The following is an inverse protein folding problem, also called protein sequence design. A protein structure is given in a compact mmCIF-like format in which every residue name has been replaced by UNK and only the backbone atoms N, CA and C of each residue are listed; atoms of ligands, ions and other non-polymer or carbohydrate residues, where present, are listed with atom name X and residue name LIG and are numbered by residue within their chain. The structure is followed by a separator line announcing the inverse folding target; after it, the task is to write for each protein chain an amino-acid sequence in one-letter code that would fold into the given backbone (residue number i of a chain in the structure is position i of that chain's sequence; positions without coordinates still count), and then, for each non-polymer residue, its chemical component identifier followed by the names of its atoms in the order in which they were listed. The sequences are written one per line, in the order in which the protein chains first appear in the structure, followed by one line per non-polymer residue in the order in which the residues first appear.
data_IF_067098650985
#
_entry.id   IF_067098650985
#
_cell.length_a   1.000
_cell.length_b   1.000
_cell.length_c   1.000
_cell.angle_alpha   90.00
_cell.angle_beta   90.00
_cell.angle_gamma   90.00
#
_symmetry.space_group_name_H-M   'P 1'
#
loop_
_entity.id
_entity.type
_entity.pdbx_description
1 polymer ?
#
# COMPACT_ATOMS: atom_id res chain seq x y z
N UNK A 1 -6.60 -12.36 -6.68
CA UNK A 1 -6.59 -10.99 -7.75
C UNK A 1 -8.14 -11.03 -7.49
N UNK A 2 -8.85 -9.95 -7.23
CA UNK A 2 -9.98 -9.96 -7.64
C UNK A 2 -10.12 -8.37 -8.31
N UNK A 3 -11.48 -8.56 -9.01
CA UNK A 3 -11.76 -7.44 -10.63
C UNK A 3 -12.76 -6.56 -9.34
N UNK A 4 -12.98 -5.08 -9.37
CA UNK A 4 -13.80 -4.68 -8.06
C UNK A 4 -14.87 -3.85 -8.95
N UNK A 5 -13.91 -3.37 -9.79
CA UNK A 5 -14.51 -2.65 -11.09
C UNK A 5 -14.01 -2.94 -12.63
N UNK A 6 -14.91 -2.81 -13.78
CA UNK A 6 -14.44 -3.50 -14.87
C UNK A 6 -14.84 -3.35 -16.18
N UNK A 7 -16.22 -1.94 -16.03
CA UNK A 7 -16.09 -1.51 -17.31
C UNK A 7 -15.56 -0.38 -18.56
N UNK A 8 -14.40 -0.33 -17.92
CA UNK A 8 -13.91 1.28 -18.69
C UNK A 8 -13.00 1.25 -19.53
N UNK A 9 -12.88 2.24 -20.25
CA UNK A 9 -11.35 2.19 -21.08
C UNK A 9 -9.91 3.01 -20.91
N UNK A 10 -10.28 3.31 -19.47
CA UNK A 10 -8.75 3.21 -18.71
C UNK A 10 -8.56 2.35 -18.76
N UNK A 11 -6.70 2.82 -18.83
CA UNK A 11 -6.02 1.95 -18.00
C UNK A 11 -5.84 1.35 -16.64
N UNK A 12 -6.14 0.29 -16.59
CA UNK A 12 -6.90 -0.54 -15.18
C UNK A 12 -5.63 0.16 -13.85
N UNK A 13 -6.55 0.06 -12.87
CA UNK A 13 -5.34 0.55 -11.82
C UNK A 13 -5.53 -0.52 -11.14
N UNK A 14 -4.12 -1.12 -10.35
CA UNK A 14 -4.28 -2.48 -9.25
C UNK A 14 -3.50 -1.59 -8.18
N UNK A 15 -4.50 -2.54 -7.20
CA UNK A 15 -4.40 -1.55 -5.89
C UNK A 15 -3.87 -3.33 -5.12
N UNK A 16 -2.93 -2.81 -4.43
CA UNK A 16 -2.28 -3.91 -3.71
C UNK A 16 -2.72 -3.32 -2.01
N UNK A 17 -3.22 -4.46 -1.47
CA UNK A 17 -3.46 -4.39 0.18
C UNK A 17 -2.36 -4.97 0.73
N UNK A 18 -2.50 -3.87 1.96
CA UNK A 18 -1.55 -3.84 3.14
C UNK A 18 -1.56 -5.42 4.19
N UNK A 19 -0.64 -5.52 5.42
CA UNK A 19 -0.55 -6.42 5.94
C UNK A 19 -2.27 -6.81 6.66
N UNK A 20 -2.46 -7.78 6.64
CA UNK A 20 -3.81 -8.17 7.00
C UNK A 20 -5.02 -7.53 6.38
N UNK A 21 -4.72 -6.64 5.19
CA UNK A 21 -6.26 -6.04 4.23
C UNK A 21 -6.30 -7.03 3.31
N UNK A 22 -7.82 -7.25 3.37
CA UNK A 22 -9.03 -7.94 2.08
C UNK A 22 -8.97 -6.89 0.92
N UNK A 23 -8.78 -7.49 -0.40
CA UNK A 23 -8.75 -7.07 -1.46
C UNK A 23 -10.08 -5.89 -1.67
N UNK A 24 -11.19 -6.60 -0.93
CA UNK A 24 -12.50 -5.39 -1.10
C UNK A 24 -12.03 -3.67 -0.12
N UNK A 25 -10.97 -4.14 0.63
CA UNK A 25 -11.19 -2.99 1.26
C UNK A 25 -10.97 -1.49 0.27
N UNK A 26 -10.54 -1.78 -1.27
CA UNK A 26 -10.50 -0.57 -2.29
C UNK A 26 -11.87 -0.44 -2.83
N UNK A 27 -12.94 -1.25 -2.43
CA UNK A 27 -14.34 -0.94 -3.25
C UNK A 27 -14.86 0.29 -3.15
N UNK A 28 -14.62 1.03 -1.96
CA UNK A 28 -15.10 2.68 -2.01
C UNK A 28 -14.15 3.71 -2.71
N UNK A 29 -12.92 2.93 -2.91
CA UNK A 29 -12.00 3.82 -3.70
C UNK A 29 -12.69 3.63 -5.29
N UNK A 30 -12.79 2.34 -5.34
CA UNK A 30 -13.19 1.72 -6.79
C UNK A 30 -14.30 2.38 -7.36
N UNK A 31 -15.42 2.64 -5.99
CA UNK A 31 -16.52 3.63 -7.06
C UNK A 31 -16.56 5.10 -7.20
N UNK A 32 -15.47 5.45 -6.57
CA UNK A 32 -15.11 6.94 -6.12
C UNK A 32 -14.26 7.66 -7.51
N UNK A 33 -13.61 6.63 -8.22
CA UNK A 33 -12.78 6.65 -9.57
C UNK A 33 -13.81 6.76 -10.60
N UNK A 34 -14.90 6.77 -10.81
CA UNK A 34 -15.72 6.46 -11.77
C UNK A 34 -15.88 5.45 -12.54
N UNK A 35 -17.00 5.31 -13.57
CA UNK A 35 -16.98 3.82 -14.22
C UNK A 35 -15.84 3.51 -15.26
N UNK A 36 -15.39 4.87 -16.14
CA UNK A 36 -14.49 4.77 -16.95
C UNK A 36 -13.01 3.85 -16.53
N UNK A 37 -12.72 3.72 -15.30
CA UNK A 37 -11.89 3.58 -14.27
C UNK A 37 -12.00 2.02 -13.95
N UNK A 38 -11.12 0.98 -14.49
CA UNK A 38 -11.05 -0.39 -14.23
C UNK A 38 -10.28 -0.67 -13.20
N UNK A 39 -11.05 -1.39 -12.12
CA UNK A 39 -9.92 -1.65 -10.59
C UNK A 39 -10.04 -3.01 -10.48
N UNK A 40 -8.62 -3.51 -10.14
CA UNK A 40 -8.08 -4.45 -9.42
C UNK A 40 -7.78 -4.62 -8.18
N UNK A 41 -7.92 -5.76 -7.47
CA UNK A 41 -7.45 -5.25 -6.46
C UNK A 41 -6.63 -6.86 -5.84
N UNK A 42 -5.49 -6.69 -5.21
CA UNK A 42 -4.48 -8.16 -4.98
C UNK A 42 -4.61 -7.83 -4.00
N UNK A 43 -4.70 -9.26 -3.12
CA UNK A 43 -4.44 -9.49 -1.52
C UNK A 43 -3.17 -10.37 -1.12
N UNK A 44 -2.80 -10.74 -0.23
CA UNK A 44 -1.51 -11.49 0.33
C UNK A 44 -1.73 -12.84 0.16
N UNK A 45 -0.89 -13.64 -0.07
CA UNK A 45 -1.13 -14.86 -0.68
C UNK A 45 -1.04 -15.52 0.73
N UNK A 46 -2.01 -16.73 1.16
CA UNK A 46 -2.37 -17.37 2.68
C UNK A 46 -3.84 -16.90 3.42
N UNK A 47 -4.48 -15.69 2.40
CA UNK A 47 -5.41 -15.28 2.98
C UNK A 47 -6.55 -16.18 2.39
N UNK A 48 -6.26 -16.63 1.44
CA UNK A 48 -7.72 -17.17 0.34
C UNK A 48 -7.52 -18.43 0.68
N UNK A 49 -6.00 -18.78 0.87
CA UNK A 49 -5.80 -20.86 0.82
C UNK A 49 -5.20 -20.86 1.71
N UNK A 50 -4.94 -21.65 2.53
CA UNK A 50 -4.01 -22.42 3.75
C UNK A 50 -2.63 -22.50 2.94
N UNK A 51 -2.46 -21.90 1.59
CA UNK A 51 -0.69 -21.85 1.23
C UNK A 51 0.16 -21.04 2.29
N UNK A 52 1.23 -21.21 2.11
CA UNK A 52 2.33 -20.64 2.85
C UNK A 52 2.41 -19.48 2.59
N UNK A 53 2.31 -18.46 3.34
CA UNK A 53 2.52 -17.16 3.26
C UNK A 53 3.76 -16.83 2.66
N UNK A 54 4.02 -15.63 1.49
CA UNK A 54 5.58 -14.99 0.94
C UNK A 54 6.42 -14.58 1.99
N UNK A 55 8.16 -14.91 1.89
CA UNK A 55 8.45 -14.63 2.95
C UNK A 55 9.56 -13.56 2.96
N UNK A 56 8.65 -12.88 1.24
CA UNK A 56 9.40 -11.19 1.13
C UNK A 56 8.57 -10.55 0.31
N UNK A 57 9.08 -9.18 0.21
CA UNK A 57 8.26 -8.15 -0.29
C UNK A 57 8.55 -8.52 -1.81
N UNK A 58 10.05 -8.95 -2.14
CA UNK A 58 10.22 -9.04 -3.64
C UNK A 58 9.68 -10.34 -4.53
N UNK A 59 9.23 -11.28 -3.42
CA UNK A 59 8.29 -12.59 -3.57
C UNK A 59 6.91 -12.45 -3.57
N UNK A 60 6.59 -11.50 -2.78
CA UNK A 60 5.08 -11.07 -3.12
C UNK A 60 5.02 -10.17 -4.68
N UNK A 61 5.81 -9.37 -4.55
CA UNK A 61 5.96 -8.28 -5.81
C UNK A 61 5.98 -9.16 -6.91
N UNK A 62 6.69 -10.40 -7.22
CA UNK A 62 7.35 -10.93 -8.74
C UNK A 62 5.69 -11.68 -8.78
N UNK A 63 5.11 -12.59 -7.12
CA UNK A 63 3.59 -13.13 -7.83
C UNK A 63 2.73 -12.20 -8.66
N UNK A 64 2.71 -10.71 -7.79
CA UNK A 64 1.58 -9.82 -8.69
C UNK A 64 1.94 -9.09 -9.61
N UNK A 65 3.24 -9.29 -10.11
CA UNK A 65 3.67 -8.74 -11.48
C UNK A 65 2.99 -9.69 -12.82
N UNK A 66 3.27 -11.36 -12.47
CA UNK A 66 3.07 -11.74 -12.90
C UNK A 66 1.07 -12.27 -13.24
N UNK A 67 0.43 -11.78 -12.01
CA UNK A 67 -0.78 -11.86 -11.92
C UNK A 67 -1.84 -10.57 -12.70
N UNK A 68 -1.00 -9.54 -12.93
CA UNK A 68 -1.46 -7.84 -13.45
C UNK A 68 -1.14 -8.22 -14.81
N UNK A 69 0.43 -8.77 -15.38
CA UNK A 69 0.37 -9.04 -16.77
C UNK A 69 -0.41 -10.09 -17.84
N UNK A 70 -1.42 -10.90 -16.54
CA UNK A 70 -2.76 -11.76 -17.16
C UNK A 70 -3.29 -11.20 -17.79
N UNK A 71 -3.59 -9.96 -16.98
CA UNK A 71 -4.72 -9.13 -17.39
C UNK A 71 -4.35 -7.87 -18.04
N UNK A 72 -3.49 -7.31 -17.98
CA UNK A 72 -2.81 -6.15 -18.81
C UNK A 72 -1.14 -6.68 -18.74
N UNK A 73 -1.09 -7.54 -20.29
CA UNK A 73 0.54 -8.22 -20.77
C UNK A 73 2.00 -6.36 -20.77
N UNK A 74 1.02 -5.48 -21.18
CA UNK A 74 1.87 -4.17 -21.45
C UNK A 74 1.22 -2.99 -20.74
N UNK A 75 2.57 -2.24 -20.32
CA UNK A 75 2.26 -1.28 -19.70
C UNK A 75 1.89 0.13 -20.89
N UNK A 76 1.41 1.30 -20.79
CA UNK A 76 1.74 1.53 -18.69
C UNK A 76 0.92 1.13 -17.31
N UNK A 77 1.45 0.46 -16.81
CA UNK A 77 0.90 -0.03 -15.45
C UNK A 77 0.18 1.29 -14.70
N UNK A 78 -0.48 1.41 -14.21
CA UNK A 78 -0.82 2.50 -12.53
C UNK A 78 -0.72 1.32 -11.21
N UNK A 79 -0.10 1.59 -9.87
CA UNK A 79 -0.29 0.55 -8.92
C UNK A 79 -0.83 1.76 -8.33
N UNK A 80 -1.13 0.77 -7.07
CA UNK A 80 -1.55 2.02 -5.83
C UNK A 80 -1.10 0.80 -4.81
N UNK A 81 -0.55 1.15 -3.68
CA UNK A 81 -0.83 0.17 -2.50
C UNK A 81 -1.36 1.02 -1.04
N UNK A 82 -1.50 -0.06 -0.14
CA UNK A 82 -2.04 0.95 1.55
C UNK A 82 -1.22 -0.14 2.24
N UNK A 83 -0.51 1.12 3.33
CA UNK A 83 0.47 0.15 4.28
C UNK A 83 1.24 -0.63 3.36
N UNK A 84 1.53 -1.59 3.99
CA UNK A 84 2.67 -2.81 3.33
C UNK A 84 2.43 -3.13 2.00
N UNK A 85 1.19 -2.91 1.35
CA UNK A 85 0.79 -3.04 -0.17
C UNK A 85 1.77 -2.08 -0.95
N UNK A 86 1.85 -1.06 -0.19
CA UNK A 86 2.30 0.03 -1.24
C UNK A 86 3.96 -0.14 -1.17
N UNK A 87 4.76 -0.56 -0.20
CA UNK A 87 6.29 -1.49 -0.13
C UNK A 87 6.30 -2.20 -1.44
N UNK A 88 5.20 -3.30 -1.66
CA UNK A 88 5.34 -4.33 -2.65
C UNK A 88 4.77 -3.39 -3.92
N UNK A 89 3.89 -2.51 -3.99
CA UNK A 89 3.89 -1.57 -5.52
C UNK A 89 4.70 -0.81 -5.89
N UNK A 90 5.61 -0.13 -4.67
CA UNK A 90 7.06 -0.04 -5.25
C UNK A 90 8.08 -0.93 -5.95
N UNK A 91 8.37 -2.46 -4.99
CA UNK A 91 8.97 -3.13 -5.44
C UNK A 91 8.58 -4.10 -6.96
N UNK A 92 7.25 -3.94 -7.04
CA UNK A 92 6.28 -4.35 -8.46
C UNK A 92 6.96 -3.16 -9.55
N UNK A 93 6.75 -1.71 -9.02
CA UNK A 93 7.43 -1.12 -10.33
C UNK A 93 8.71 -1.19 -10.91
N UNK A 94 9.60 -1.44 -9.51
CA UNK A 94 10.82 -1.83 -10.01
C UNK A 94 11.30 -2.97 -11.10
N UNK A 95 10.34 -3.89 -10.42
CA UNK A 95 10.49 -5.35 -11.57
C UNK A 95 9.98 -4.98 -12.74
N UNK A 96 8.53 -4.40 -12.83
CA UNK A 96 7.80 -4.04 -13.97
C UNK A 96 9.10 -3.37 -15.20
N UNK A 97 9.68 -1.96 -14.44
CA UNK A 97 10.68 -1.29 -15.06
C UNK A 97 11.94 -1.99 -15.65
N UNK A 98 12.64 -3.41 -14.42
CA UNK A 98 13.44 -3.72 -15.27
C UNK A 98 12.94 -4.79 -16.11
N UNK A 99 11.82 -5.15 -16.23
CA UNK A 99 11.02 -5.73 -17.22
C UNK A 99 10.69 -5.04 -18.94
N UNK A 100 11.05 -3.84 -18.98
CA UNK A 100 11.19 -2.94 -20.07
C UNK A 100 9.85 -2.32 -20.32
N UNK A 101 8.84 -2.15 -18.70
CA UNK A 101 7.29 -1.79 -18.78
C UNK A 101 7.45 -0.63 -18.47
N UNK A 102 6.59 0.56 -19.29
CA UNK A 102 5.74 1.27 -18.61
C UNK A 102 5.48 1.30 -17.56
N UNK A 103 5.90 2.52 -15.88
CA UNK A 103 5.04 2.14 -15.06
C UNK A 103 4.84 3.91 -14.83
N UNK A 104 3.18 4.19 -15.04
CA UNK A 104 2.74 5.34 -15.35
C UNK A 104 2.48 6.07 -13.77
N UNK A 105 2.44 5.17 -12.90
CA UNK A 105 1.47 5.73 -11.54
C UNK A 105 2.07 4.67 -10.17
N UNK A 106 2.78 5.61 -9.49
CA UNK A 106 2.62 4.62 -8.48
C UNK A 106 1.41 5.33 -7.35
N UNK A 107 0.63 4.87 -6.94
CA UNK A 107 -0.08 5.52 -5.50
C UNK A 107 0.32 5.29 -4.16
N UNK A 108 0.41 5.47 -3.51
CA UNK A 108 1.02 5.21 -1.73
C UNK A 108 -0.03 5.75 -0.91
N UNK A 109 -0.70 5.09 -0.08
CA UNK A 109 -1.96 5.40 0.38
C UNK A 109 -1.51 4.94 2.22
N UNK A 110 -1.46 5.74 3.03
CA UNK A 110 -1.21 5.75 4.46
C UNK A 110 0.45 4.56 4.58
N UNK A 111 1.42 4.81 4.09
CA UNK A 111 2.33 3.87 3.98
C UNK A 111 3.40 4.94 4.81
N UNK A 112 4.81 3.48 5.19
CA UNK A 112 5.63 3.90 5.23
C UNK A 112 6.74 3.71 3.83
N UNK A 113 7.44 4.33 4.14
CA UNK A 113 8.84 3.90 3.07
C UNK A 113 9.73 3.13 3.72
N UNK A 114 10.34 2.20 2.28
CA UNK A 114 11.03 1.10 2.59
C UNK A 114 12.07 0.96 3.23
N UNK A 115 12.15 1.42 4.18
CA UNK A 115 13.13 2.07 5.15
C UNK A 115 13.34 1.40 7.12
N UNK A 116 13.84 0.19 7.30
CA UNK A 116 13.30 -0.18 8.93
C UNK A 116 13.92 0.91 9.73
N UNK A 117 13.97 2.05 9.75
CA UNK A 117 13.89 3.02 10.44
C UNK A 117 12.26 3.95 10.56
N UNK A 118 11.88 3.53 9.17
CA UNK A 118 11.13 4.38 9.18
C UNK A 118 9.35 3.70 9.19
N UNK A 119 9.47 2.19 9.45
CA UNK A 119 8.97 1.13 9.25
C UNK A 119 8.02 1.22 11.32
N UNK A 120 6.96 1.24 11.38
CA UNK A 120 6.43 1.23 12.53
C UNK A 120 7.02 0.23 13.27
N UNK A 121 6.94 0.07 14.58
CA UNK A 121 7.78 -1.09 15.45
C UNK A 121 6.31 -2.79 15.17
N UNK A 122 6.97 -3.59 14.96
CA UNK A 122 6.48 -4.64 15.11
C UNK A 122 4.93 -4.75 16.46
N UNK A 123 3.98 -4.55 16.02
CA UNK A 123 2.75 -4.37 17.14
C UNK A 123 3.28 -5.17 18.03
N UNK A 124 3.38 -5.28 19.29
CA UNK A 124 3.71 -6.46 20.29
C UNK A 124 1.92 -7.20 20.72
N UNK A 125 2.04 -7.84 19.38
CA UNK A 125 1.28 -8.73 19.46
C UNK A 125 1.60 -10.45 19.58
N UNK A 126 2.71 -10.47 20.91
CA UNK A 126 2.93 -11.91 21.40
C UNK A 126 4.57 -11.90 20.71
N UNK A 127 5.19 -11.93 21.65
CA UNK A 127 6.64 -12.17 21.34
C UNK A 127 7.08 -13.56 20.45
N UNK A 128 7.88 -12.83 19.17
CA UNK A 128 8.77 -13.61 18.50
C UNK A 128 9.12 -14.65 19.21
N UNK A 129 8.69 -16.17 19.07
CA UNK A 129 9.34 -17.26 19.81
C UNK A 129 11.01 -17.25 19.70
N UNK A 130 11.33 -16.69 20.74
CA UNK A 130 12.99 -16.46 20.27
C UNK A 130 13.45 -18.08 20.81
N UNK A 131 14.60 -18.06 20.18
CA UNK A 131 15.25 -19.80 19.48
C UNK A 131 16.55 -20.02 21.29
N UNK A 132 15.47 -20.07 22.42
CA UNK A 132 15.93 -20.27 23.21
C UNK A 132 15.12 -21.76 23.87
N UNK A 133 14.36 -21.86 23.49
CA UNK A 133 13.61 -23.14 24.05
C UNK A 133 13.27 -24.44 23.32
N UNK A 134 13.78 -25.03 22.08
CA UNK A 134 13.93 -25.92 21.81
C UNK A 134 14.66 -27.00 21.71
N UNK A 135 15.43 -27.37 23.46
CA UNK A 135 16.05 -28.04 23.96
C UNK A 135 15.15 -29.22 24.78
N UNK A 136 14.52 -29.84 23.73
CA UNK A 136 14.02 -31.12 24.35
C UNK A 136 12.26 -31.49 24.13
N UNK A 137 11.63 -31.42 23.01
CA UNK A 137 10.82 -32.37 22.96
C UNK A 137 10.47 -32.54 21.42
N UNK A 138 10.11 -33.15 20.72
CA UNK A 138 10.21 -34.10 19.41
C UNK A 138 8.85 -33.12 18.45
N UNK A 139 9.42 -33.24 17.58
CA UNK A 139 8.45 -32.52 16.48
C UNK A 139 6.88 -32.53 16.03
N UNK A 140 6.48 -31.72 16.57
CA UNK A 140 5.13 -31.22 15.95
C UNK A 140 5.19 -29.94 15.42
N UNK A 141 4.97 -29.86 14.41
CA UNK A 141 4.61 -28.65 13.12
C UNK A 141 3.00 -28.22 13.53
N UNK A 142 2.54 -27.96 14.12
CA UNK A 142 0.71 -27.84 14.33
C UNK A 142 0.74 -26.76 13.29
N UNK A 143 -0.16 -27.57 12.10
CA UNK A 143 -1.14 -27.24 11.52
C UNK A 143 -1.56 -26.54 12.29
N UNK A 144 -2.66 -24.69 11.10
CA UNK A 144 -3.62 -23.92 11.85
C UNK A 144 -4.93 -25.10 11.89
N UNK A 145 -5.54 -25.29 12.79
CA UNK A 145 -6.74 -26.04 13.52
C UNK A 145 -8.00 -25.10 12.10
N UNK A 146 -8.93 -26.05 11.47
CA UNK A 146 -10.44 -25.71 10.50
C UNK A 146 -10.90 -24.75 11.55
N UNK A 147 -11.42 -23.20 10.66
CA UNK A 147 -11.76 -22.24 11.52
C UNK A 147 -11.39 -20.82 12.07
N UNK A 148 -9.98 -20.90 12.42
CA UNK A 148 -9.71 -19.98 12.77
C UNK A 148 -9.01 -19.18 11.48
N UNK A 149 -9.50 -18.14 11.20
CA UNK A 149 -9.00 -16.96 10.09
C UNK A 149 -7.70 -16.59 10.59
N UNK A 150 -6.80 -16.67 9.58
CA UNK A 150 -5.27 -16.42 9.25
C UNK A 150 -5.01 -15.02 9.77
N UNK A 151 -6.12 -14.14 10.15
CA UNK A 151 -5.37 -12.98 10.12
C UNK A 151 -4.43 -12.40 11.06
N UNK A 152 -4.58 -12.88 12.89
CA UNK A 152 -3.84 -12.86 13.82
C UNK A 152 -2.40 -13.47 13.40
N UNK A 153 -2.07 -14.54 12.94
CA UNK A 153 -1.01 -15.21 12.00
C UNK A 153 -0.29 -14.27 10.95
N UNK A 154 -1.08 -13.65 10.26
CA UNK A 154 -0.81 -12.62 8.95
C UNK A 154 -0.09 -11.55 9.36
N UNK A 155 -0.78 -11.05 10.42
CA UNK A 155 -0.13 -9.58 10.76
C UNK A 155 1.47 -9.50 11.43
N UNK A 156 1.43 -10.30 12.66
CA UNK A 156 3.08 -10.18 12.41
C UNK A 156 3.74 -11.04 11.07
N UNK A 157 3.27 -11.96 10.60
CA UNK A 157 4.17 -12.51 9.12
C UNK A 157 4.43 -11.17 8.11
N UNK A 158 3.36 -10.43 8.15
CA UNK A 158 3.51 -9.08 7.38
C UNK A 158 4.61 -7.69 7.52
N UNK A 159 4.37 -7.93 8.98
CA UNK A 159 5.64 -6.79 9.92
C UNK A 159 7.15 -7.29 9.44
N UNK A 160 7.42 -8.84 9.51
CA UNK A 160 8.98 -9.03 8.92
C UNK A 160 9.28 -8.80 7.08
N UNK A 161 8.32 -8.87 5.89
CA UNK A 161 8.90 -8.98 5.23
C UNK A 161 9.07 -7.28 4.96
N UNK A 162 7.91 -6.08 5.95
CA UNK A 162 8.04 -4.72 5.96
C UNK A 162 9.49 -4.40 6.57
N UNK A 163 9.90 -5.02 7.63
CA UNK A 163 11.04 -4.52 8.36
C UNK A 163 12.62 -5.05 7.55
N UNK A 164 12.57 -5.48 6.58
CA UNK A 164 13.66 -5.96 6.54
C UNK A 164 14.11 -5.56 4.84
N UNK A 165 12.45 -4.92 4.02
CA UNK A 165 12.56 -4.63 3.00
C UNK A 165 13.87 -2.97 2.99
N UNK A 166 14.20 -3.54 1.94
CA UNK A 166 15.43 -1.64 1.41
C UNK A 166 14.83 -2.03 0.23
N UNK A 167 14.88 -0.86 -0.48
CA UNK A 167 14.10 -0.19 -1.80
C UNK A 167 15.39 0.29 -2.46
N UNK A 168 15.60 0.78 -3.76
CA UNK A 168 16.25 1.35 -3.99
C UNK A 168 15.74 2.55 -4.51
N UNK A 169 15.85 3.68 -4.67
CA UNK A 169 15.04 4.91 -4.61
C UNK A 169 14.22 5.15 -6.07
N UNK A 170 13.15 5.64 -5.79
CA UNK A 170 11.54 5.34 -6.93
C UNK A 170 11.95 6.86 -7.83
N UNK A 171 12.47 6.97 -9.16
CA UNK A 171 12.58 8.50 -9.66
C UNK A 171 11.09 8.34 -10.83
N UNK A 172 10.07 7.20 -10.81
CA UNK A 172 8.84 7.56 -11.48
C UNK A 172 7.83 8.29 -10.85
N UNK A 173 6.88 8.83 -11.76
CA UNK A 173 5.85 10.09 -10.84
C UNK A 173 4.90 8.79 -9.56
N UNK A 174 4.77 9.69 -8.64
CA UNK A 174 4.46 9.13 -7.54
C UNK A 174 3.11 10.28 -6.75
N UNK A 175 2.14 9.61 -6.44
CA UNK A 175 1.12 10.40 -5.55
C UNK A 175 1.21 9.60 -3.79
N UNK A 176 1.58 10.63 -3.09
CA UNK A 176 1.60 9.98 -1.59
C UNK A 176 0.21 10.70 -0.84
N UNK A 177 -0.54 9.78 -0.03
CA UNK A 177 -1.32 10.24 0.77
C UNK A 177 -1.19 9.41 2.05
N UNK A 178 -1.25 10.70 3.04
CA UNK A 178 -0.95 9.96 4.47
C UNK A 178 -2.70 10.45 5.21
N UNK A 179 -2.98 10.03 5.91
CA UNK A 179 -3.69 9.81 6.56
C UNK A 179 -3.33 11.37 7.97
N UNK A 180 -4.39 12.23 8.28
CA UNK A 180 -3.79 13.22 8.97
C UNK A 180 -3.82 13.14 10.60
N UNK A 181 -5.02 12.44 10.55
CA UNK A 181 -5.42 12.09 12.21
C UNK A 181 -4.61 10.93 12.91
N UNK A 182 -3.99 10.25 11.90
CA UNK A 182 -3.17 9.21 12.71
C UNK A 182 -1.86 9.39 13.85
N UNK A 183 -1.91 9.31 14.89
CA UNK A 183 -0.17 9.73 15.80
C UNK A 183 1.08 9.30 15.14
N UNK A 184 1.09 8.33 13.98
CA UNK A 184 2.03 7.68 13.08
C UNK A 184 1.99 8.50 11.66
N UNK A 185 1.31 9.62 11.66
CA UNK A 185 1.55 10.42 10.37
C UNK A 185 2.95 10.95 10.13
N UNK A 186 3.58 11.57 10.97
CA UNK A 186 4.56 11.70 11.20
C UNK A 186 5.72 10.97 10.47
N UNK A 187 5.76 9.72 10.85
CA UNK A 187 6.59 8.67 10.33
C UNK A 187 5.95 8.46 8.83
N UNK A 188 5.11 7.99 8.81
CA UNK A 188 4.48 7.75 7.30
C UNK A 188 4.58 8.84 6.41
N UNK A 189 4.87 10.03 6.55
CA UNK A 189 4.82 11.46 5.50
C UNK A 189 6.61 11.43 5.40
N UNK A 190 7.69 10.50 5.33
CA UNK A 190 8.90 10.40 5.37
C UNK A 190 9.09 9.88 4.11
N UNK A 191 9.29 10.33 3.43
CA UNK A 191 9.50 9.55 1.52
C UNK A 191 10.70 10.55 0.93
N UNK A 192 10.92 11.56 1.80
CA UNK A 192 12.13 12.05 1.23
C UNK A 192 13.35 11.37 1.54
N UNK A 193 14.18 10.84 0.13
CA UNK A 193 15.34 9.90 -0.11
C UNK A 193 14.55 8.90 -0.65
N UNK A 194 13.53 8.31 -0.84
CA UNK A 194 12.85 7.33 -1.46
C UNK A 194 12.44 7.56 -2.57
N UNK A 195 11.71 8.49 -2.88
CA UNK A 195 11.12 9.00 -4.02
C UNK A 195 12.26 10.52 -4.61
N UNK A 196 12.68 9.87 -6.01
CA UNK A 196 13.42 11.18 -6.20
C UNK A 196 12.39 12.04 -7.87
N UNK A 197 11.79 11.20 -7.79
CA UNK A 197 10.63 11.50 -9.00
C UNK A 197 9.72 12.66 -9.01
N UNK A 198 8.29 13.10 -9.83
CA UNK A 198 7.79 14.08 -9.56
C UNK A 198 6.67 13.20 -8.52
N UNK A 199 6.93 14.17 -7.42
CA UNK A 199 5.96 13.77 -6.39
C UNK A 199 4.26 14.47 -5.89
N UNK A 200 3.37 14.14 -5.36
CA UNK A 200 2.40 14.95 -5.45
C UNK A 200 2.17 14.86 -4.01
N UNK A 201 2.67 15.32 -2.82
CA UNK A 201 1.53 15.60 -1.89
C UNK A 201 -0.02 15.65 -1.45
N UNK A 202 -0.83 14.97 -1.75
CA UNK A 202 -2.05 15.60 -1.58
C UNK A 202 -2.97 15.44 -0.08
N UNK A 203 -2.38 16.27 0.94
CA UNK A 203 -2.57 16.40 1.50
C UNK A 203 -4.32 16.79 2.00
N UNK A 204 -5.41 16.00 2.74
CA UNK A 204 -6.99 15.91 2.75
C UNK A 204 -6.96 17.32 2.70
N UNK A 205 -7.53 18.13 2.00
CA UNK A 205 -8.65 19.49 1.70
C UNK A 205 -9.21 19.46 3.33
N UNK A 206 -9.08 19.66 4.30
CA UNK A 206 -9.99 20.10 5.66
C UNK A 206 -10.70 20.99 5.16
N UNK A 207 -11.74 21.10 5.71
CA UNK A 207 -13.52 21.67 5.47
C UNK A 207 -12.31 23.45 5.74
N UNK A 208 -13.07 24.32 5.19
CA UNK A 208 -12.62 25.63 4.99
C UNK A 208 -13.29 26.10 6.87
N UNK A 209 -12.03 26.37 7.03
CA UNK A 209 -12.42 26.90 8.52
C UNK A 209 -13.21 28.47 7.99
N UNK A 210 -14.76 28.29 8.97
CA UNK A 210 -15.37 29.64 9.01
C UNK A 210 -14.71 30.39 9.75
N UNK A 211 -13.50 30.73 9.47
CA UNK A 211 -12.72 31.93 10.24
C UNK A 211 -13.71 33.01 10.20
N UNK A 212 -14.34 34.09 11.11
CA UNK A 212 -14.84 35.42 11.43
C UNK A 212 -14.48 36.14 10.73
N UNK A 213 -15.95 36.77 9.82
CA UNK A 213 -16.18 37.84 9.66
C UNK A 213 -15.52 38.58 10.81
N UNK A 214 -14.88 39.93 10.86
CA UNK A 214 -14.60 40.68 11.76
C UNK A 214 -14.24 41.89 10.27
N UNK A 215 -15.32 42.23 10.18
CA UNK A 215 -15.40 43.79 9.63
C UNK A 215 -14.41 44.92 9.46
N UNK A 216 -14.00 44.89 8.01
CA UNK A 216 -13.86 46.68 7.98
C UNK A 216 -13.86 47.17 6.24
N UNK A 217 -15.48 47.75 6.13
CA UNK A 217 -15.61 48.59 5.19
C UNK A 217 -15.10 49.89 4.99
N UNK A 218 -14.08 50.12 4.40
CA UNK A 218 -13.86 51.66 4.56
C UNK A 218 -13.63 51.91 2.64
N UNK A 219 -14.74 52.74 2.33
CA UNK A 219 -14.63 54.11 1.17
C UNK A 219 -13.62 54.03 0.28
N UNK A 220 -14.04 53.98 -1.08
CA UNK A 220 -13.35 55.53 -1.65
C UNK A 220 -14.05 54.57 -3.42
N UNK A 221 -15.37 54.74 -3.48
CA UNK A 221 -15.91 56.00 -4.13
C UNK A 221 -15.15 56.32 -5.73
N UNK A 222 -15.81 57.21 -6.22
CA UNK A 222 -15.41 57.32 -8.39
C UNK A 222 -16.00 56.48 -9.04
N UNK A 223 -16.78 56.15 -10.32
CA UNK A 223 -17.15 56.93 -11.03
C UNK A 223 -16.46 57.70 -11.81
N UNK A 224 -16.14 56.93 -13.79
CA UNK A 224 -17.16 57.09 -14.44
C UNK A 224 -16.61 55.51 -15.68
#
# INVERSE_FOLDING_TARGET
MVRLRGEGSRPPLFCIAGAGGVAVGFRSLALRLGEDQPVWALQMHGMENRGRPDWSVRAIARRHVTAVRSVQPHGPYRLAGHSLGAVVALEMAHQLRAAGEEVALVAVFDSFPPDPRASPPAIDGGAAPTDQADRGAGAHRDRPRRGQGALPALLPAGHVPAAAARGAPWDGRTLVLVARDDPDSAGRSRWSGHLTGAVVDARGAGQPQRGCCTSRTSQRSRSW
#
